data_IF_090976645194
#
_entry.id   IF_090976645194
#
_cell.length_a   1.000
_cell.length_b   1.000
_cell.length_c   1.000
_cell.angle_alpha   90.00
_cell.angle_beta   90.00
_cell.angle_gamma   90.00
#
_symmetry.space_group_name_H-M   'P 1'
#
loop_
_entity.id
_entity.type
_entity.pdbx_description
1 polymer ?
#
# COMPACT_ATOMS: atom_id res chain seq x y z
N UNK A 1 2.82 3.32 14.44
CA UNK A 1 2.13 3.28 15.37
C UNK A 1 0.96 2.31 16.24
N UNK A 2 0.57 1.33 15.40
CA UNK A 2 -0.52 0.41 15.33
C UNK A 2 0.74 -0.90 16.67
N UNK A 3 1.86 -0.95 15.73
CA UNK A 3 3.07 -1.65 16.81
C UNK A 3 2.90 -1.46 18.16
N UNK A 4 3.55 0.11 18.51
CA UNK A 4 3.58 0.95 19.77
C UNK A 4 2.14 0.24 20.77
N UNK A 5 1.13 0.81 19.89
CA UNK A 5 -0.41 0.81 20.63
C UNK A 5 -0.67 -0.84 20.82
N UNK A 6 -0.48 -1.63 19.63
CA UNK A 6 -1.42 -3.25 20.19
C UNK A 6 -0.33 -3.96 20.26
N UNK A 7 0.42 -3.97 19.87
CA UNK A 7 1.42 -5.44 19.68
C UNK A 7 2.69 -5.49 20.62
N UNK A 8 3.68 -4.04 20.71
CA UNK A 8 4.52 -4.25 22.26
C UNK A 8 4.46 -4.23 23.29
N UNK A 9 2.79 -3.74 23.55
CA UNK A 9 2.36 -4.33 24.91
C UNK A 9 2.35 -5.82 25.09
N UNK A 10 1.97 -6.94 24.48
CA UNK A 10 1.49 -8.38 24.57
C UNK A 10 3.49 -9.17 24.30
N UNK A 11 4.45 -8.26 24.59
CA UNK A 11 5.85 -9.22 24.09
C UNK A 11 6.87 -8.13 25.34
N UNK A 12 7.62 -9.14 26.04
CA UNK A 12 8.41 -8.29 26.86
C UNK A 12 9.45 -8.63 26.31
N UNK A 13 10.10 -9.05 25.58
CA UNK A 13 11.33 -9.63 24.97
C UNK A 13 11.99 -8.78 23.73
N UNK A 14 11.11 -7.29 23.88
CA UNK A 14 11.08 -6.12 22.42
C UNK A 14 10.53 -6.48 21.58
N UNK A 15 9.99 -5.35 21.27
CA UNK A 15 9.18 -5.64 19.53
C UNK A 15 9.80 -4.12 18.94
N UNK A 16 10.11 -4.12 17.30
CA UNK A 16 10.41 -2.90 16.95
C UNK A 16 9.73 -3.26 15.54
N UNK A 17 9.21 -2.24 14.83
CA UNK A 17 9.06 -1.82 13.58
C UNK A 17 9.84 -1.09 12.84
N UNK A 18 10.14 -2.04 11.95
CA UNK A 18 10.78 -1.47 10.55
C UNK A 18 10.19 -0.90 9.23
N UNK A 19 10.57 0.52 8.72
CA UNK A 19 9.48 0.82 8.29
C UNK A 19 10.35 0.15 6.22
N UNK A 20 11.42 -0.07 5.99
CA UNK A 20 11.90 -0.43 4.51
C UNK A 20 12.97 -1.57 4.72
N UNK A 21 13.36 -1.97 3.98
CA UNK A 21 14.51 -3.13 3.61
C UNK A 21 15.73 -2.74 4.43
N UNK A 22 16.06 -1.22 3.55
CA UNK A 22 17.17 -0.84 3.52
C UNK A 22 17.92 -0.94 5.16
N UNK A 23 16.77 -0.09 6.30
CA UNK A 23 16.96 -0.07 7.60
C UNK A 23 17.19 -1.70 8.01
N UNK A 24 16.57 -2.40 8.26
CA UNK A 24 16.46 -4.03 8.48
C UNK A 24 17.61 -4.37 8.62
N UNK A 25 18.72 -4.37 7.78
CA UNK A 25 20.14 -4.89 7.53
C UNK A 25 20.89 -4.08 9.12
N UNK A 26 20.81 -3.16 9.75
CA UNK A 26 21.36 -2.35 10.88
C UNK A 26 20.54 -2.26 11.47
N UNK A 27 19.55 -2.39 11.71
CA UNK A 27 18.34 -2.82 12.97
C UNK A 27 19.41 -4.64 13.55
N UNK A 28 19.06 -5.15 12.69
CA UNK A 28 19.20 -6.46 13.31
C UNK A 28 20.76 -6.89 13.81
N UNK A 29 21.61 -5.59 12.84
CA UNK A 29 23.33 -6.17 13.30
C UNK A 29 23.22 -5.66 14.77
N UNK A 30 22.93 -4.28 15.32
CA UNK A 30 22.67 -3.78 16.27
C UNK A 30 22.16 -4.99 17.39
N UNK A 31 20.69 -5.57 16.85
CA UNK A 31 20.28 -6.36 17.67
C UNK A 31 21.00 -7.81 18.05
N UNK A 32 22.08 -8.00 17.38
CA UNK A 32 22.84 -8.96 17.90
C UNK A 32 23.69 -8.70 18.49
N UNK A 33 24.45 -7.52 18.61
CA UNK A 33 25.53 -6.54 18.66
C UNK A 33 25.63 -6.20 20.50
N UNK A 34 26.21 -5.65 20.85
CA UNK A 34 26.23 -5.46 22.22
C UNK A 34 25.72 -4.02 22.80
N UNK A 35 25.32 -3.44 21.67
CA UNK A 35 24.21 -2.44 21.57
C UNK A 35 22.80 -3.02 21.70
N UNK A 36 22.25 -3.74 22.09
CA UNK A 36 20.88 -4.06 21.79
C UNK A 36 19.98 -3.81 22.84
N UNK A 37 20.34 -3.67 24.14
CA UNK A 37 19.47 -3.26 25.23
C UNK A 37 19.30 -1.65 25.01
N UNK A 38 20.31 -1.10 24.66
CA UNK A 38 20.42 0.40 24.24
C UNK A 38 19.16 0.53 23.16
N UNK A 39 19.51 -0.34 21.94
CA UNK A 39 18.59 -0.31 20.72
C UNK A 39 16.74 -0.74 21.50
N UNK A 40 17.03 -1.47 22.23
CA UNK A 40 15.35 -2.10 22.68
C UNK A 40 14.93 -0.43 23.57
N UNK A 41 15.67 -0.44 24.66
CA UNK A 41 15.51 1.16 25.63
C UNK A 41 15.11 2.15 24.41
N UNK A 42 15.76 2.45 23.58
CA UNK A 42 15.44 3.91 23.25
C UNK A 42 13.68 3.35 22.32
N UNK A 43 13.63 2.19 21.70
CA UNK A 43 12.42 2.02 20.80
C UNK A 43 11.33 2.11 21.95
N UNK A 44 11.40 1.26 23.07
CA UNK A 44 10.22 1.19 24.03
C UNK A 44 10.17 2.49 24.19
N UNK A 45 11.11 3.54 24.90
CA UNK A 45 10.91 4.92 25.41
C UNK A 45 10.20 5.78 24.05
N UNK A 46 10.18 5.20 22.76
CA UNK A 46 9.64 6.22 21.53
C UNK A 46 8.21 5.66 20.85
N UNK A 47 8.09 4.25 22.00
CA UNK A 47 6.67 3.77 21.65
C UNK A 47 5.90 4.30 23.00
N UNK A 48 6.31 4.56 23.74
CA UNK A 48 5.34 5.05 25.12
C UNK A 48 5.14 6.66 24.46
N UNK A 49 6.05 7.20 23.92
CA UNK A 49 5.88 8.68 23.20
C UNK A 49 4.53 8.41 22.60
N UNK A 50 4.05 7.56 21.28
CA UNK A 50 3.54 7.43 20.29
C UNK A 50 2.37 7.00 21.18
N UNK A 51 2.33 5.92 22.21
CA UNK A 51 1.24 5.91 22.96
C UNK A 51 0.79 7.18 23.85
N UNK A 52 0.95 7.56 24.10
CA UNK A 52 0.83 9.31 24.82
C UNK A 52 0.28 10.14 23.52
N UNK A 53 0.46 9.72 22.40
CA UNK A 53 0.34 11.29 21.20
C UNK A 53 -1.12 10.33 20.97
N UNK A 54 -1.36 9.06 20.54
CA UNK A 54 -2.32 8.19 20.17
C UNK A 54 -3.48 8.41 21.13
N UNK A 55 -3.03 8.51 22.55
CA UNK A 55 -4.24 9.09 23.72
C UNK A 55 -4.91 10.21 24.04
N UNK A 56 -3.60 10.84 23.32
CA UNK A 56 -4.55 12.86 23.12
C UNK A 56 -5.15 12.98 21.68
N UNK A 57 -4.96 11.69 20.98
CA UNK A 57 -5.74 12.10 19.27
C UNK A 57 -7.08 12.46 19.90
N UNK A 58 -7.78 13.58 19.65
CA UNK A 58 -9.12 14.00 19.88
C UNK A 58 -9.90 12.95 19.36
N UNK A 59 -10.85 12.01 19.82
CA UNK A 59 -12.18 11.06 19.96
C UNK A 59 -13.15 11.41 18.76
N UNK A 60 -13.02 11.59 17.94
CA UNK A 60 -14.15 11.87 16.72
C UNK A 60 -15.38 11.80 17.77
N UNK A 61 -15.86 13.09 17.44
CA UNK A 61 -17.62 13.23 18.00
C UNK A 61 -18.64 11.41 16.96
N UNK A 62 -18.71 10.74 18.14
CA UNK A 62 -19.67 9.29 17.40
C UNK A 62 -20.95 10.30 17.68
N UNK A 63 -21.58 9.88 16.94
CA UNK A 63 -23.70 10.23 17.01
C UNK A 63 -23.94 8.46 17.46
N UNK A 64 -25.17 8.51 17.97
CA UNK A 64 -25.99 7.36 18.11
C UNK A 64 -25.92 6.81 16.55
N UNK A 65 -26.30 5.60 16.11
CA UNK A 65 -26.42 4.78 15.03
C UNK A 65 -28.18 5.36 14.52
N UNK A 66 -29.00 5.93 15.30
CA UNK A 66 -30.11 5.99 15.35
C UNK A 66 -29.99 7.31 14.54
N UNK A 67 -29.21 8.23 14.96
CA UNK A 67 -29.09 9.26 14.13
C UNK A 67 -28.26 9.63 12.82
N UNK A 68 -27.30 8.96 12.75
CA UNK A 68 -26.55 8.19 11.72
C UNK A 68 -27.81 8.35 10.39
N UNK A 69 -28.50 7.15 11.01
CA UNK A 69 -29.37 6.93 9.54
C UNK A 69 -30.61 7.35 9.71
N UNK A 70 -30.71 8.74 10.14
CA UNK A 70 -31.53 10.03 9.88
C UNK A 70 -30.69 10.92 9.07
N UNK A 71 -29.11 10.91 9.25
CA UNK A 71 -28.61 12.28 8.88
C UNK A 71 -27.94 11.97 7.87
N UNK A 72 -28.14 10.49 7.28
CA UNK A 72 -27.97 10.14 6.04
C UNK A 72 -27.70 10.93 4.88
N UNK A 73 -27.02 10.87 4.11
CA UNK A 73 -27.20 11.64 2.81
C UNK A 73 -28.63 11.51 2.01
N UNK A 74 -29.11 12.77 1.64
CA UNK A 74 -30.70 12.30 1.07
C UNK A 74 -30.73 12.54 -0.29
N UNK A 75 -30.99 11.00 -1.15
CA UNK A 75 -31.11 11.30 -2.74
C UNK A 75 -32.21 11.28 -3.35
N UNK A 76 -32.71 11.93 -4.09
CA UNK A 76 -34.04 12.10 -4.76
C UNK A 76 -34.35 10.93 -5.67
N UNK A 77 -34.51 9.88 -4.91
CA UNK A 77 -35.11 8.41 -5.72
C UNK A 77 -35.99 8.62 -6.45
N UNK A 78 -37.23 9.34 -6.56
CA UNK A 78 -38.33 9.33 -7.43
C UNK A 78 -37.78 10.39 -8.64
N UNK A 79 -37.06 11.24 -8.43
CA UNK A 79 -36.46 11.84 -10.14
C UNK A 79 -34.90 11.07 -10.57
N UNK A 80 -34.30 10.46 -9.88
CA UNK A 80 -33.28 9.60 -10.03
C UNK A 80 -34.19 8.43 -10.97
N UNK A 81 -33.39 8.14 -12.29
CA UNK A 81 -33.71 6.87 -13.28
C UNK A 81 -32.52 6.21 -13.33
N UNK A 82 -32.29 4.80 -12.32
CA UNK A 82 -31.32 4.20 -12.99
C UNK A 82 -30.90 3.85 -14.18
N UNK A 83 -29.53 3.48 -14.52
CA UNK A 83 -29.16 3.25 -15.95
C UNK A 83 -29.33 1.72 -15.76
N UNK A 84 -30.13 1.15 -16.58
CA UNK A 84 -30.14 -0.75 -16.96
C UNK A 84 -29.06 -0.99 -17.06
N UNK A 85 -28.03 -1.91 -16.26
CA UNK A 85 -27.18 -2.53 -16.95
C UNK A 85 -26.92 -2.97 -18.22
N UNK A 86 -26.10 -3.26 -19.03
CA UNK A 86 -25.64 -3.38 -20.42
C UNK A 86 -26.00 -5.11 -20.54
N UNK A 87 -25.72 -5.34 -19.48
CA UNK A 87 -25.80 -7.42 -18.93
C UNK A 87 -26.52 -8.07 -17.96
N UNK A 88 -26.85 -8.35 -17.94
CA UNK A 88 -27.91 -9.34 -16.33
C UNK A 88 -27.23 -10.59 -16.11
N UNK A 89 -26.65 -10.68 -15.12
CA UNK A 89 -25.91 -11.62 -14.18
C UNK A 89 -24.66 -12.04 -14.22
N UNK A 90 -23.73 -12.92 -14.26
CA UNK A 90 -22.94 -12.89 -14.28
C UNK A 90 -22.00 -13.21 -15.86
N UNK A 91 -21.23 -12.14 -16.21
CA UNK A 91 -20.47 -12.67 -17.27
C UNK A 91 -19.06 -13.08 -17.08
N UNK A 92 -18.68 -14.16 -17.86
CA UNK A 92 -17.52 -14.46 -17.66
C UNK A 92 -16.86 -14.09 -18.68
N UNK A 93 -15.27 -14.15 -18.38
CA UNK A 93 -14.46 -13.24 -19.53
C UNK A 93 -13.35 -14.28 -19.74
N UNK A 94 -14.09 -15.41 -20.35
CA UNK A 94 -12.96 -16.64 -20.68
C UNK A 94 -11.39 -15.94 -21.95
N UNK A 95 -10.68 -16.31 -21.77
CA UNK A 95 -9.55 -15.93 -22.70
C UNK A 95 -9.37 -15.03 -22.40
N UNK A 96 -9.28 -13.37 -21.70
CA UNK A 96 -8.87 -12.50 -22.22
C UNK A 96 -7.82 -12.32 -22.51
N UNK A 97 -7.74 -11.20 -23.48
CA UNK A 97 -6.25 -10.48 -24.24
C UNK A 97 -5.69 -9.97 -22.98
N UNK A 98 -4.34 -10.45 -22.50
CA UNK A 98 -3.49 -9.95 -21.48
C UNK A 98 -2.65 -8.82 -22.46
N UNK A 99 -2.53 -8.73 -23.75
CA UNK A 99 -2.13 -7.37 -24.56
C UNK A 99 -3.10 -6.35 -24.28
N UNK A 100 -4.34 -6.51 -24.40
CA UNK A 100 -5.50 -5.78 -23.80
C UNK A 100 -5.42 -4.83 -22.22
N UNK A 101 -4.74 -5.91 -21.45
CA UNK A 101 -4.62 -5.46 -20.08
C UNK A 101 -3.74 -4.76 -20.11
N UNK A 102 -2.47 -5.31 -20.69
CA UNK A 102 -0.94 -4.29 -20.25
C UNK A 102 -0.92 -3.46 -20.75
N UNK A 103 -2.32 -2.27 -21.72
CA UNK A 103 -2.20 -1.19 -21.64
C UNK A 103 -2.59 -0.12 -20.67
N UNK A 104 -3.23 -0.93 -19.99
CA UNK A 104 -4.21 -0.37 -18.52
C UNK A 104 -3.19 -0.55 -17.14
N UNK A 105 -2.02 -0.98 -17.80
CA UNK A 105 -1.08 -0.84 -16.35
C UNK A 105 -0.91 0.47 -15.76
N UNK A 106 -1.07 0.79 -14.74
CA UNK A 106 -0.82 1.46 -13.96
C UNK A 106 0.53 1.47 -13.55
N UNK A 107 1.99 2.16 -13.69
CA UNK A 107 2.84 1.96 -13.42
C UNK A 107 3.48 2.91 -12.24
N UNK A 108 2.91 3.66 -11.47
CA UNK A 108 2.99 4.24 -10.46
C UNK A 108 3.17 3.26 -9.07
N UNK A 109 2.37 2.09 -9.08
CA UNK A 109 2.79 1.23 -7.81
C UNK A 109 3.90 0.07 -8.14
N UNK A 110 4.53 0.14 -9.61
CA UNK A 110 5.36 -0.57 -9.68
C UNK A 110 7.01 0.55 -9.07
N UNK A 111 6.88 1.55 -9.63
CA UNK A 111 7.89 2.77 -9.27
C UNK A 111 8.13 2.73 -7.58
N UNK A 112 6.84 2.65 -7.34
CA UNK A 112 6.86 2.76 -5.54
C UNK A 112 7.61 1.19 -5.07
N UNK A 113 6.83 0.28 -5.56
CA UNK A 113 7.53 -0.97 -5.31
C UNK A 113 8.64 -1.00 -5.44
N UNK A 114 9.79 -0.40 -6.47
CA UNK A 114 11.12 -0.57 -6.56
C UNK A 114 11.92 0.95 -5.94
N UNK A 115 11.48 1.59 -4.87
CA UNK A 115 11.59 2.78 -3.94
C UNK A 115 12.13 3.89 -4.67
N UNK A 116 11.62 4.27 -6.12
CA UNK A 116 12.04 4.89 -6.57
C UNK A 116 11.12 6.69 -6.44
N UNK A 117 11.51 7.32 -6.34
CA UNK A 117 11.17 9.11 -5.87
C UNK A 117 10.61 9.78 -6.83
N UNK A 118 9.43 9.98 -6.73
CA UNK A 118 8.32 10.38 -7.44
C UNK A 118 7.54 9.41 -7.97
N UNK A 119 6.32 10.33 -8.67
CA UNK A 119 5.07 10.10 -9.38
C UNK A 119 5.28 9.52 -10.90
N UNK A 120 4.36 8.33 -10.99
CA UNK A 120 4.92 8.06 -12.82
C UNK A 120 3.91 9.53 -13.57
N UNK A 121 4.21 9.97 -14.52
CA UNK A 121 5.17 9.45 -15.41
C UNK A 121 6.74 10.47 -14.96
N UNK A 122 6.23 11.76 -13.94
CA UNK A 122 7.36 12.21 -13.31
C UNK A 122 8.47 12.30 -13.26
N UNK A 123 8.82 11.05 -12.33
CA UNK A 123 10.15 9.80 -12.62
C UNK A 123 10.89 9.75 -13.65
N UNK A 124 10.18 9.54 -14.73
CA UNK A 124 11.00 9.38 -16.00
C UNK A 124 12.05 10.61 -16.05
N UNK A 125 11.49 11.70 -15.66
CA UNK A 125 12.25 12.87 -16.14
C UNK A 125 13.30 13.70 -14.49
N UNK A 126 13.13 12.91 -13.87
CA UNK A 126 14.04 13.10 -12.53
C UNK A 126 15.29 13.59 -12.81
N UNK A 127 16.31 14.49 -12.24
CA UNK A 127 17.22 14.54 -12.75
C UNK A 127 18.88 13.61 -12.16
N UNK A 128 18.16 13.10 -10.99
CA UNK A 128 18.84 12.00 -10.27
C UNK A 128 18.41 10.50 -10.65
N UNK A 129 17.54 10.11 -10.38
CA UNK A 129 16.59 9.02 -10.90
C UNK A 129 16.19 8.33 -12.39
N UNK A 130 16.05 9.36 -13.25
CA UNK A 130 15.28 9.48 -14.17
C UNK A 130 16.03 8.40 -15.66
N UNK A 131 17.31 8.20 -15.69
CA UNK A 131 18.12 7.22 -16.29
C UNK A 131 17.61 5.84 -15.55
N UNK A 132 17.46 5.94 -14.45
CA UNK A 132 17.86 4.46 -14.05
C UNK A 132 16.17 3.96 -14.31
N UNK A 133 15.52 4.68 -13.55
CA UNK A 133 13.55 5.28 -13.96
C UNK A 133 13.11 4.69 -15.39
N UNK A 134 14.03 5.45 -16.26
CA UNK A 134 13.45 4.59 -17.64
C UNK A 134 14.38 3.34 -18.24
N UNK A 135 15.40 3.15 -17.62
CA UNK A 135 16.12 1.69 -17.79
C UNK A 135 15.04 0.59 -17.44
N UNK A 136 14.69 0.78 -15.45
CA UNK A 136 13.84 0.00 -15.36
C UNK A 136 12.07 -0.15 -15.66
N UNK A 137 11.49 0.87 -16.20
CA UNK A 137 10.26 0.33 -17.55
C UNK A 137 10.91 -0.18 -18.50
N UNK A 138 11.44 0.19 -19.06
CA UNK A 138 12.12 -1.02 -20.36
C UNK A 138 12.11 -1.84 -20.22
N UNK A 139 12.82 -2.49 -19.25
CA UNK A 139 13.32 -4.20 -18.55
C UNK A 139 11.69 -4.39 -18.15
N UNK A 140 11.16 -3.82 -17.59
CA UNK A 140 9.68 -4.16 -17.42
C UNK A 140 8.85 -4.45 -18.35
N UNK A 141 8.70 -3.42 -19.43
CA UNK A 141 7.84 -3.46 -20.62
C UNK A 141 8.18 -4.69 -21.70
N UNK A 142 9.35 -4.75 -21.35
CA UNK A 142 10.44 -6.07 -22.69
C UNK A 142 9.75 -7.56 -21.61
N UNK A 143 9.67 -7.70 -20.13
CA UNK A 143 9.09 -8.79 -19.49
C UNK A 143 7.98 -8.98 -19.71
N UNK A 144 6.99 -8.12 -19.52
CA UNK A 144 5.82 -8.17 -19.85
C UNK A 144 5.22 -8.72 -21.44
N UNK A 145 6.01 -8.40 -22.48
CA UNK A 145 5.85 -8.24 -23.47
C UNK A 145 6.27 -9.83 -23.32
N UNK A 146 7.67 -10.63 -23.60
CA UNK A 146 7.86 -12.10 -23.38
C UNK A 146 6.92 -12.51 -22.87
N UNK A 147 5.94 -12.04 -21.48
CA UNK A 147 5.46 -12.99 -21.28
C UNK A 147 3.92 -13.06 -21.73
N UNK A 148 3.53 -11.93 -22.45
CA UNK A 148 2.56 -12.12 -23.64
C UNK A 148 2.82 -12.98 -24.69
N UNK A 149 4.26 -12.91 -25.42
CA UNK A 149 4.07 -13.98 -26.52
C UNK A 149 4.34 -15.51 -26.50
N UNK A 150 4.78 -16.00 -25.19
CA UNK A 150 4.96 -17.35 -24.25
C UNK A 150 3.72 -17.86 -23.64
N UNK A 151 3.02 -17.23 -23.86
CA UNK A 151 1.42 -17.29 -23.23
C UNK A 151 1.42 -18.05 -21.82
N UNK A 152 2.62 -17.34 -20.80
CA UNK A 152 3.35 -17.76 -19.92
C UNK A 152 2.84 -17.67 -18.74
N UNK A 153 1.84 -16.61 -18.42
CA UNK A 153 0.67 -16.16 -17.83
C UNK A 153 -0.94 -16.10 -18.75
N UNK A 154 -1.52 -16.83 -17.38
CA UNK A 154 -3.01 -16.47 -18.09
C UNK A 154 -4.06 -15.73 -16.56
N UNK A 155 -4.67 -15.29 -17.05
CA UNK A 155 -5.89 -15.17 -15.60
C UNK A 155 -6.53 -16.53 -15.44
N UNK A 156 -6.44 -16.49 -14.00
CA UNK A 156 -6.90 -17.55 -13.48
C UNK A 156 -8.56 -17.44 -13.69
N UNK A 157 -9.41 -18.77 -13.95
CA UNK A 157 -10.72 -18.85 -14.18
C UNK A 157 -11.60 -19.02 -12.41
#
# INVERSE_FOLDING_TARGET
MHTAVKIAQQYDNGVMHILDASRSVTAVSTLLGKEKEILLKKTADEYEGLRKQFATKGKKTLIPYSEAVITKEYFDWKNYKPTKPATDGVKVLKSFDLATIAKFIDWGPFFIAWEMPGHFPQVLDDKIFGTEAKRLLNDAQKLVEKSLQKNGLRLME
#
